data_IF_481481561276
#
_entry.id   IF_481481561276
#
_cell.length_a   1.000
_cell.length_b   1.000
_cell.length_c   1.000
_cell.angle_alpha   90.00
_cell.angle_beta   90.00
_cell.angle_gamma   90.00
#
_symmetry.space_group_name_H-M   'P 1'
#
loop_
_entity.id
_entity.type
_entity.pdbx_description
1 polymer ?
#
# COMPACT_ATOMS: atom_id res chain seq x y z
N UNK A 1 -15.63 35.34 44.24
CA UNK A 1 -14.09 35.74 43.97
C UNK A 1 -13.50 34.51 43.83
N UNK A 2 -13.13 33.53 44.70
CA UNK A 2 -12.37 32.38 43.86
C UNK A 2 -13.12 31.44 42.95
N UNK A 3 -14.33 31.37 42.94
CA UNK A 3 -14.81 30.54 41.54
C UNK A 3 -15.02 31.15 40.60
N UNK A 4 -15.37 32.61 40.21
CA UNK A 4 -14.75 33.42 39.15
C UNK A 4 -13.13 33.34 38.56
N UNK A 5 -12.22 32.88 39.52
CA UNK A 5 -10.55 33.17 39.13
C UNK A 5 -10.56 31.73 38.71
N UNK A 6 -10.96 30.07 39.62
CA UNK A 6 -10.98 29.06 39.06
C UNK A 6 -12.01 29.04 37.35
N UNK A 7 -13.20 30.03 37.07
CA UNK A 7 -13.84 29.91 35.98
C UNK A 7 -12.46 30.21 34.99
N UNK A 8 -12.13 31.70 35.38
CA UNK A 8 -11.15 32.37 33.98
C UNK A 8 -9.96 31.27 33.83
N UNK A 9 -8.92 30.63 35.12
CA UNK A 9 -8.21 29.81 34.77
C UNK A 9 -8.60 28.64 34.27
N UNK A 10 -9.89 28.05 34.27
CA UNK A 10 -10.11 27.00 33.51
C UNK A 10 -10.89 26.90 32.07
N UNK A 11 -10.99 28.22 31.75
CA UNK A 11 -11.46 28.77 30.13
C UNK A 11 -9.57 29.02 29.52
N UNK A 12 -9.01 29.71 30.14
CA UNK A 12 -7.52 30.10 29.78
C UNK A 12 -6.56 28.70 29.45
N UNK A 13 -7.20 27.68 30.38
CA UNK A 13 -6.54 26.60 30.12
C UNK A 13 -6.91 25.40 28.97
N UNK A 14 -8.33 25.65 28.55
CA UNK A 14 -9.00 25.20 27.43
C UNK A 14 -8.95 25.99 26.07
N UNK A 15 -8.44 27.04 25.95
CA UNK A 15 -8.17 28.09 25.37
C UNK A 15 -6.59 27.44 24.81
N UNK A 16 -5.73 27.31 25.68
CA UNK A 16 -4.33 26.46 25.49
C UNK A 16 -4.54 24.96 24.75
N UNK A 17 -5.57 24.40 25.29
CA UNK A 17 -5.26 22.41 25.21
C UNK A 17 -6.46 22.63 23.73
N UNK A 18 -7.57 23.74 23.31
CA UNK A 18 -7.92 23.46 22.27
C UNK A 18 -6.82 24.24 21.21
N UNK A 19 -6.06 24.94 21.27
CA UNK A 19 -4.84 25.67 20.14
C UNK A 19 -3.73 24.11 20.06
N UNK A 20 -3.54 23.88 21.19
CA UNK A 20 -2.53 22.62 20.92
C UNK A 20 -2.92 21.61 20.61
N UNK A 21 -4.29 21.11 20.29
CA UNK A 21 -4.47 20.04 19.99
C UNK A 21 -4.91 20.16 18.40
N UNK A 22 -5.38 21.77 17.88
CA UNK A 22 -5.83 21.65 16.41
C UNK A 22 -3.91 21.68 16.32
N UNK A 23 -3.07 22.43 16.56
CA UNK A 23 -1.72 22.33 16.03
C UNK A 23 -1.40 21.06 15.37
N UNK A 24 -1.56 20.00 16.62
CA UNK A 24 -1.23 18.34 16.31
C UNK A 24 -1.80 17.79 15.19
N UNK A 25 -3.33 18.24 15.39
CA UNK A 25 -4.37 17.95 14.21
C UNK A 25 -3.80 18.19 12.59
N UNK A 26 -3.01 19.59 12.56
CA UNK A 26 -2.64 19.98 11.35
C UNK A 26 -1.05 19.70 10.96
N UNK A 27 -0.69 19.19 12.26
CA UNK A 27 1.17 18.27 11.77
C UNK A 27 0.38 17.24 10.96
N UNK A 28 -0.54 16.20 11.64
CA UNK A 28 -0.91 14.63 11.13
C UNK A 28 -1.38 15.36 9.59
N UNK A 29 -1.70 16.19 9.50
CA UNK A 29 -2.61 16.73 8.00
C UNK A 29 -1.54 16.92 6.99
N UNK A 30 -0.74 17.95 7.12
CA UNK A 30 0.78 17.88 6.82
C UNK A 30 1.58 16.63 6.32
N UNK A 31 1.49 15.75 7.54
CA UNK A 31 2.11 14.75 7.00
C UNK A 31 1.56 13.40 6.18
N UNK A 32 0.01 13.42 6.14
CA UNK A 32 -0.51 12.62 5.44
C UNK A 32 -0.50 13.26 4.05
N UNK A 33 -0.71 14.63 3.73
CA UNK A 33 -0.27 15.22 2.43
C UNK A 33 1.33 15.09 2.08
N UNK A 34 1.96 14.86 2.66
CA UNK A 34 3.47 14.89 2.22
C UNK A 34 3.56 13.11 2.22
N UNK A 35 2.96 12.35 2.50
CA UNK A 35 3.05 11.29 2.17
C UNK A 35 2.07 10.70 1.23
N UNK A 36 0.97 11.12 0.64
CA UNK A 36 0.14 11.21 -0.47
C UNK A 36 1.05 11.51 -1.80
N UNK A 37 2.17 12.77 -1.52
CA UNK A 37 2.74 13.29 -2.52
C UNK A 37 3.96 12.22 -2.80
N UNK A 38 4.68 11.68 -1.72
CA UNK A 38 5.45 10.69 -1.86
C UNK A 38 5.46 9.72 -2.79
N UNK A 39 4.39 9.23 -2.56
CA UNK A 39 3.38 7.79 -3.30
C UNK A 39 3.61 8.13 -4.30
N UNK A 40 2.87 9.78 -5.41
CA UNK A 40 2.70 10.11 -6.18
C UNK A 40 4.23 10.40 -7.00
N UNK A 41 4.92 10.62 -6.22
CA UNK A 41 6.43 10.83 -6.90
C UNK A 41 7.22 9.52 -7.00
N UNK A 42 7.04 8.84 -6.18
CA UNK A 42 7.62 7.20 -6.38
C UNK A 42 6.58 6.37 -7.59
N UNK A 43 5.41 6.70 -7.80
CA UNK A 43 4.54 6.00 -8.87
C UNK A 43 4.86 6.89 -10.14
N UNK A 44 5.16 8.17 -10.03
CA UNK A 44 5.72 8.94 -11.48
C UNK A 44 6.98 8.29 -11.75
N UNK A 45 7.77 8.24 -11.05
CA UNK A 45 9.21 7.50 -11.22
C UNK A 45 9.34 6.38 -11.86
N UNK A 46 8.79 5.39 -11.01
CA UNK A 46 9.49 3.92 -11.07
C UNK A 46 8.27 3.26 -12.42
N UNK A 47 7.20 4.07 -12.23
CA UNK A 47 5.96 3.32 -13.18
C UNK A 47 6.60 2.93 -14.69
N UNK A 48 7.36 3.39 -15.31
CA UNK A 48 8.04 3.39 -16.43
C UNK A 48 8.73 2.06 -16.15
N UNK A 49 9.56 2.07 -15.24
CA UNK A 49 10.71 0.90 -15.22
C UNK A 49 10.25 -0.05 -14.28
N UNK A 50 8.84 -0.18 -13.66
CA UNK A 50 8.11 -1.07 -13.06
C UNK A 50 7.36 -1.82 -14.34
N UNK A 51 6.79 -1.38 -15.03
CA UNK A 51 6.10 -1.94 -16.49
C UNK A 51 7.42 -3.25 -17.19
N UNK A 52 8.56 -2.35 -17.18
CA UNK A 52 9.72 -3.19 -17.91
C UNK A 52 10.06 -3.95 -16.94
N UNK A 53 10.48 -3.71 -15.84
CA UNK A 53 11.04 -5.15 -15.04
C UNK A 53 9.93 -5.95 -14.97
N UNK A 54 9.15 -5.60 -14.46
CA UNK A 54 7.29 -6.45 -14.89
C UNK A 54 7.31 -7.39 -15.83
N UNK A 55 7.76 -6.93 -17.21
CA UNK A 55 7.55 -7.47 -18.30
C UNK A 55 8.69 -8.38 -18.59
N UNK A 56 9.97 -8.01 -18.29
CA UNK A 56 10.83 -8.64 -18.51
C UNK A 56 10.97 -10.04 -17.68
N UNK A 57 10.64 -10.02 -16.38
CA UNK A 57 10.34 -11.34 -15.35
C UNK A 57 9.49 -12.13 -15.78
N UNK A 58 7.95 -11.64 -16.11
CA UNK A 58 7.42 -12.58 -17.09
C UNK A 58 7.84 -13.09 -18.09
N UNK A 59 8.63 -12.84 -19.15
CA UNK A 59 9.20 -13.65 -20.39
C UNK A 59 10.21 -14.46 -19.77
N UNK A 60 10.95 -13.90 -18.42
CA UNK A 60 11.42 -15.25 -18.40
C UNK A 60 10.96 -16.19 -17.06
N UNK A 61 9.84 -15.77 -16.89
CA UNK A 61 9.27 -17.02 -16.22
C UNK A 61 8.60 -18.01 -17.53
N UNK A 62 8.00 -17.89 -18.07
CA UNK A 62 7.22 -18.60 -19.73
C UNK A 62 8.47 -19.40 -20.07
N UNK A 63 9.82 -18.73 -20.30
CA UNK A 63 11.04 -19.53 -21.25
C UNK A 63 11.14 -20.36 -19.80
N UNK A 64 11.59 -20.02 -18.66
CA UNK A 64 11.87 -21.50 -17.02
C UNK A 64 10.79 -22.32 -17.18
N UNK A 65 9.78 -21.96 -17.47
CA UNK A 65 8.31 -23.42 -17.76
C UNK A 65 8.54 -23.73 -18.91
N UNK A 66 8.68 -23.31 -19.84
CA UNK A 66 8.91 -24.00 -21.19
C UNK A 66 10.54 -24.64 -21.44
N UNK A 67 11.17 -24.76 -19.95
CA UNK A 67 12.41 -25.49 -20.85
C UNK A 67 12.06 -26.62 -19.34
N UNK A 68 11.65 -26.30 -18.53
CA UNK A 68 11.06 -27.36 -17.39
C UNK A 68 10.17 -28.51 -18.07
N UNK A 69 9.23 -28.20 -18.99
CA UNK A 69 8.38 -28.65 -19.55
C UNK A 69 9.00 -30.06 -20.51
N UNK A 70 9.76 -29.08 -21.39
CA UNK A 70 10.72 -29.56 -22.74
C UNK A 70 11.67 -30.72 -21.73
N UNK A 71 12.63 -30.54 -20.67
CA UNK A 71 13.63 -31.02 -20.48
C UNK A 71 12.75 -31.92 -19.58
N UNK A 72 12.27 -33.09 -19.64
CA UNK A 72 11.48 -34.20 -19.11
C UNK A 72 12.41 -35.45 -18.56
N UNK A 73 13.18 -35.74 -19.56
CA UNK A 73 14.04 -36.87 -19.39
C UNK A 73 15.52 -36.21 -18.49
N UNK A 74 15.89 -35.19 -18.21
CA UNK A 74 17.13 -34.28 -17.76
C UNK A 74 16.56 -33.87 -16.45
N UNK A 75 16.37 -35.04 -15.38
CA UNK A 75 15.94 -34.59 -14.39
C UNK A 75 16.71 -33.38 -14.05
N UNK A 76 17.89 -33.45 -13.61
CA UNK A 76 18.73 -32.11 -13.25
C UNK A 76 18.90 -30.51 -14.03
N UNK A 77 18.57 -30.52 -15.07
CA UNK A 77 18.31 -29.41 -16.23
C UNK A 77 16.88 -28.89 -15.62
N UNK A 78 15.76 -29.76 -15.46
CA UNK A 78 14.73 -29.75 -15.09
C UNK A 78 14.14 -29.15 -13.85
N UNK A 79 14.98 -29.92 -12.95
CA UNK A 79 14.73 -29.26 -11.37
C UNK A 79 15.64 -27.76 -11.38
N UNK A 80 16.38 -27.49 -12.17
CA UNK A 80 17.26 -26.31 -12.08
C UNK A 80 16.27 -25.16 -12.74
N UNK A 81 15.58 -24.86 -13.57
CA UNK A 81 15.06 -24.43 -14.23
C UNK A 81 13.56 -24.08 -13.71
N UNK A 82 13.25 -24.78 -12.51
CA UNK A 82 11.99 -25.50 -11.66
C UNK A 82 12.32 -24.31 -10.48
N UNK A 83 13.30 -24.62 -9.84
CA UNK A 83 14.03 -23.57 -8.67
C UNK A 83 14.30 -21.87 -9.65
N UNK A 84 14.60 -21.78 -10.31
CA UNK A 84 14.74 -20.48 -10.85
C UNK A 84 13.41 -20.05 -11.20
N UNK A 85 12.60 -20.74 -11.68
CA UNK A 85 11.32 -20.27 -11.70
C UNK A 85 10.40 -19.62 -10.30
N UNK A 86 10.85 -20.74 -9.57
CA UNK A 86 10.31 -20.28 -8.09
C UNK A 86 11.10 -18.92 -7.37
N UNK A 87 12.31 -18.97 -7.89
CA UNK A 87 12.64 -18.00 -7.57
C UNK A 87 12.58 -16.35 -7.75
N UNK A 88 12.29 -16.17 -9.96
CA UNK A 88 11.57 -15.60 -10.07
C UNK A 88 10.13 -14.92 -9.40
N UNK A 89 9.33 -15.96 -8.97
CA UNK A 89 7.83 -15.82 -8.13
C UNK A 89 8.16 -14.80 -6.95
N UNK A 90 8.97 -15.37 -6.43
CA UNK A 90 9.46 -14.48 -5.34
C UNK A 90 10.04 -13.53 -5.72
N UNK A 91 10.73 -12.78 -6.50
CA UNK A 91 11.39 -11.67 -7.00
C UNK A 91 9.97 -11.04 -7.02
N UNK A 92 9.03 -10.99 -8.13
CA UNK A 92 7.73 -10.45 -8.45
C UNK A 92 6.94 -10.59 -7.26
N UNK A 93 7.01 -11.46 -5.99
CA UNK A 93 6.59 -10.91 -4.91
C UNK A 93 6.88 -9.75 -4.09
N UNK A 94 8.07 -9.52 -4.46
CA UNK A 94 8.75 -8.77 -3.30
C UNK A 94 8.61 -7.51 -4.08
N UNK A 95 8.55 -6.87 -5.30
CA UNK A 95 8.43 -6.15 -6.68
C UNK A 95 6.62 -5.55 -5.76
N UNK A 96 5.89 -6.79 -6.06
CA UNK A 96 4.23 -6.52 -5.16
C UNK A 96 3.59 -6.22 -3.88
N UNK A 97 4.99 -6.18 -3.03
CA UNK A 97 4.46 -6.66 -1.56
C UNK A 97 4.87 -4.67 -0.93
N UNK A 98 5.48 -3.71 -1.35
CA UNK A 98 5.69 -2.51 -0.86
C UNK A 98 4.01 -1.73 -1.38
N UNK A 99 3.50 -2.19 -2.71
CA UNK A 99 1.98 -1.47 -2.94
C UNK A 99 1.14 -2.46 -1.99
N UNK A 100 1.21 -3.45 -1.53
CA UNK A 100 0.28 -3.73 -0.33
C UNK A 100 0.44 -3.19 0.67
N UNK A 101 1.56 -2.99 0.90
CA UNK A 101 2.22 -2.27 2.12
C UNK A 101 1.33 -0.66 2.61
N UNK A 102 1.43 0.08 1.29
CA UNK A 102 0.93 1.49 0.92
C UNK A 102 -0.58 1.51 1.40
N UNK A 103 -0.94 0.34 0.21
CA UNK A 103 -2.33 0.75 0.29
C UNK A 103 -2.92 -0.01 1.94
N UNK A 104 -2.54 -1.04 2.43
CA UNK A 104 -3.12 -1.35 4.30
C UNK A 104 -2.88 -0.26 4.72
N UNK A 105 -1.72 0.27 4.69
CA UNK A 105 -0.98 1.81 5.62
C UNK A 105 -2.13 2.72 5.39
N UNK A 106 -2.60 3.18 4.22
CA UNK A 106 -3.65 4.07 3.71
C UNK A 106 -4.80 4.05 3.85
N UNK A 107 -5.20 2.63 4.46
CA UNK A 107 -6.93 2.29 5.18
C UNK A 107 -6.62 2.45 6.72
N UNK A 108 -5.63 2.20 7.32
CA UNK A 108 -5.35 2.12 8.62
C UNK A 108 -5.51 3.94 9.48
N UNK A 109 -5.12 4.60 8.54
CA UNK A 109 -5.77 6.16 8.76
C UNK A 109 -7.31 6.24 8.90
N UNK A 110 -7.52 5.81 8.17
CA UNK A 110 -9.24 5.87 8.52
C UNK A 110 -9.74 5.14 9.41
N UNK A 111 -9.34 4.07 9.75
CA UNK A 111 -9.89 3.45 11.07
C UNK A 111 -9.01 4.13 11.97
N UNK A 112 -7.81 4.55 12.20
CA UNK A 112 -7.33 5.27 13.35
C UNK A 112 -8.07 6.70 13.35
N UNK A 113 -8.80 7.43 12.91
CA UNK A 113 -9.55 8.66 12.70
C UNK A 113 -10.64 8.30 12.72
N UNK A 114 -11.10 7.35 12.73
CA UNK A 114 -13.06 6.81 12.62
C UNK A 114 -12.89 6.56 14.53
N UNK A 115 -11.85 6.22 15.40
CA UNK A 115 -11.12 5.15 16.66
C UNK A 115 -10.94 6.59 17.62
N UNK A 116 -10.69 7.65 16.81
CA UNK A 116 -9.92 8.70 17.30
C UNK A 116 -10.72 9.66 18.40
N UNK A 117 -12.25 9.27 19.14
CA UNK A 117 -13.05 9.49 19.46
C UNK A 117 -13.53 10.97 19.25
N UNK A 118 -13.46 11.41 18.06
CA UNK A 118 -13.68 13.19 17.31
C UNK A 118 -14.49 13.64 17.77
N UNK A 119 -15.53 12.90 18.17
CA UNK A 119 -17.02 12.81 18.55
C UNK A 119 -17.56 13.52 19.90
N UNK A 120 -16.90 13.86 21.04
CA UNK A 120 -16.20 14.36 22.34
C UNK A 120 -17.03 15.92 22.28
N UNK A 121 -17.27 15.92 22.95
CA UNK A 121 -17.60 17.57 23.52
C UNK A 121 -16.70 18.96 23.76
N UNK A 122 -15.34 17.96 24.12
CA UNK A 122 -14.26 18.86 24.43
C UNK A 122 -13.44 19.51 23.43
N UNK A 123 -13.69 18.25 22.18
CA UNK A 123 -13.28 18.78 20.66
C UNK A 123 -13.77 19.78 20.06
N UNK A 124 -12.82 20.53 19.51
CA UNK A 124 -13.46 22.11 18.83
C UNK A 124 -13.65 21.89 17.52
N UNK A 125 -15.08 22.39 17.04
CA UNK A 125 -15.77 22.13 15.88
C UNK A 125 -15.03 22.77 14.78
N UNK A 126 -13.82 23.14 14.43
CA UNK A 126 -13.31 23.51 13.53
C UNK A 126 -12.05 22.19 13.18
N UNK A 127 -11.23 21.66 14.49
CA UNK A 127 -11.15 19.83 14.64
C UNK A 127 -11.86 18.69 13.91
N UNK A 128 -13.07 18.70 14.81
CA UNK A 128 -13.65 17.82 14.03
C UNK A 128 -14.27 17.93 12.63
N UNK A 129 -14.20 18.98 12.13
CA UNK A 129 -14.26 19.36 10.15
C UNK A 129 -13.24 18.47 9.98
N UNK A 130 -11.85 19.00 10.35
CA UNK A 130 -10.89 18.56 9.81
C UNK A 130 -10.78 17.25 10.08
N UNK A 131 -10.97 16.48 10.78
CA UNK A 131 -10.96 14.84 10.85
C UNK A 131 -11.76 14.67 10.12
N UNK A 132 -13.21 14.93 10.15
CA UNK A 132 -14.24 14.67 9.19
C UNK A 132 -13.29 14.54 7.52
N UNK A 133 -12.53 15.39 7.42
CA UNK A 133 -12.21 15.36 6.00
C UNK A 133 -10.81 14.44 5.76
N UNK A 134 -10.57 14.10 6.68
CA UNK A 134 -9.13 13.29 6.91
C UNK A 134 -9.92 12.06 6.40
N UNK A 135 -10.66 11.81 7.33
CA UNK A 135 -11.33 10.65 7.17
C UNK A 135 -12.00 9.94 6.00
N UNK A 136 -13.05 11.19 5.20
CA UNK A 136 -13.21 10.84 3.41
C UNK A 136 -12.51 11.14 2.90
N UNK A 137 -10.65 11.40 2.96
CA UNK A 137 -10.02 11.31 2.18
C UNK A 137 -9.48 10.07 1.87
N UNK A 138 -9.32 9.26 3.14
CA UNK A 138 -8.37 7.88 3.64
C UNK A 138 -9.32 6.85 3.41
N UNK A 139 -10.77 6.91 2.97
CA UNK A 139 -11.61 5.95 2.60
C UNK A 139 -10.96 5.62 1.44
N UNK A 140 -10.22 6.12 0.48
CA UNK A 140 -9.37 5.98 -0.69
C UNK A 140 -8.67 4.86 -0.29
N UNK A 141 -7.84 4.27 -0.91
CA UNK A 141 -6.24 3.83 -0.24
C UNK A 141 -5.57 4.49 -1.66
N UNK A 142 -4.66 4.37 -1.04
CA UNK A 142 -3.26 4.63 -1.87
C UNK A 142 -3.08 3.67 -2.64
N UNK A 143 -2.73 3.72 -3.60
CA UNK A 143 -1.95 2.61 -4.69
C UNK A 143 -0.88 2.96 -5.48
N UNK A 144 -0.04 2.14 -5.24
CA UNK A 144 1.13 2.00 -6.52
C UNK A 144 0.99 0.97 -7.45
N UNK A 145 0.90 1.49 -8.79
CA UNK A 145 0.36 0.86 -10.29
C UNK A 145 1.47 0.90 -10.74
N UNK A 146 1.81 -0.16 -11.71
CA UNK A 146 2.71 -0.21 -12.97
C UNK A 146 1.95 0.48 -14.27
N UNK A 147 2.64 2.28 -14.21
CA UNK A 147 2.35 2.73 -15.05
C UNK A 147 0.82 2.93 -15.64
N UNK A 148 -0.10 2.81 -14.61
CA UNK A 148 -1.71 2.61 -15.20
C UNK A 148 -2.24 1.13 -15.21
N UNK A 149 -1.68 0.30 -15.62
CA UNK A 149 -1.62 -0.87 -16.53
C UNK A 149 -2.43 -2.26 -15.51
N UNK A 150 -1.70 -2.02 -14.37
CA UNK A 150 -2.18 -2.88 -12.80
C UNK A 150 -1.50 -2.59 -11.66
N UNK A 151 -2.66 -2.42 -10.79
CA UNK A 151 -2.22 -2.35 -9.37
C UNK A 151 -1.37 -3.04 -8.55
N UNK A 152 0.38 -2.39 -7.75
CA UNK A 152 0.64 -3.39 -7.11
C UNK A 152 0.09 -4.07 -6.15
N UNK A 153 -0.07 -5.19 -5.54
CA UNK A 153 -0.30 -5.84 -4.54
C UNK A 153 -0.30 -7.14 -4.13
N UNK A 154 -0.75 -7.92 -3.72
CA UNK A 154 -0.88 -9.22 -3.37
C UNK A 154 -1.80 -9.93 -4.37
N UNK A 155 -2.70 -8.84 -4.94
CA UNK A 155 -3.92 -9.44 -5.90
C UNK A 155 -3.34 -9.82 -6.91
N UNK A 156 -2.62 -8.76 -7.82
CA UNK A 156 -1.80 -8.61 -8.84
C UNK A 156 -0.83 -9.85 -9.02
N UNK A 157 0.08 -10.27 -7.44
CA UNK A 157 0.23 -11.49 -7.36
C UNK A 157 0.45 -12.88 -7.65
N UNK A 158 -1.22 -12.80 -7.14
CA UNK A 158 -1.97 -13.91 -6.83
C UNK A 158 -2.43 -14.22 -8.32
N UNK A 159 -2.77 -13.54 -9.23
CA UNK A 159 -3.25 -13.43 -10.62
C UNK A 159 -2.06 -13.58 -11.43
N UNK A 160 -0.85 -13.32 -11.29
CA UNK A 160 0.33 -13.88 -12.06
C UNK A 160 0.56 -15.23 -11.52
N UNK A 161 0.44 -15.57 -10.04
CA UNK A 161 0.51 -17.23 -9.86
C UNK A 161 0.05 -18.17 -10.69
N UNK A 162 -1.43 -17.56 -10.51
CA UNK A 162 -2.31 -18.15 -10.76
C UNK A 162 -2.15 -18.56 -12.36
N UNK A 163 -1.81 -17.68 -13.52
CA UNK A 163 -1.68 -17.24 -14.93
C UNK A 163 -0.33 -18.17 -15.34
N UNK A 164 0.80 -18.65 -14.01
CA UNK A 164 2.38 -18.99 -14.12
C UNK A 164 2.00 -20.56 -14.20
N UNK A 165 1.14 -21.03 -12.94
CA UNK A 165 0.51 -22.43 -12.50
C UNK A 165 -0.24 -22.88 -13.41
N UNK A 166 -1.11 -22.45 -14.52
CA UNK A 166 -2.25 -22.29 -15.72
C UNK A 166 -1.49 -22.96 -17.33
N UNK A 167 -0.66 -21.83 -17.03
CA UNK A 167 0.72 -22.11 -18.49
C UNK A 167 1.23 -23.50 -18.38
N UNK A 168 2.40 -23.63 -17.08
CA UNK A 168 3.28 -24.84 -16.88
C UNK A 168 2.42 -26.60 -16.39
N UNK A 169 1.27 -26.13 -16.16
CA UNK A 169 0.35 -27.37 -16.42
C UNK A 169 -0.33 -27.42 -17.52
N UNK A 170 -0.70 -26.71 -18.30
CA UNK A 170 -1.00 -27.00 -19.64
C UNK A 170 0.23 -27.73 -20.61
N UNK A 171 1.78 -26.83 -20.49
CA UNK A 171 2.62 -27.25 -21.48
C UNK A 171 2.75 -28.40 -20.67
N UNK A 172 2.63 -28.97 -19.34
CA UNK A 172 3.04 -30.40 -19.38
C UNK A 172 2.33 -31.14 -19.47
N UNK A 173 0.92 -30.58 -19.97
CA UNK A 173 0.07 -32.00 -20.25
C UNK A 173 0.12 -32.33 -21.84
N UNK A 174 0.73 -31.04 -22.86
CA UNK A 174 0.44 -31.29 -24.49
C UNK A 174 2.30 -31.45 -24.69
N UNK A 175 3.19 -31.56 -23.77
CA UNK A 175 4.48 -32.13 -24.25
C UNK A 175 4.08 -33.38 -23.29
#
# INVERSE_FOLDING_TARGET
MKDVLNRHKSAETMEGCSSTFYLEISKVIRLHKHALHFVDLVESTYASMQIFITGLTLATITLSEFEAAVNKTHQDIRFRFIIYGAGELIHILFHNYPGQRVQDHSLMIYQSCYDSEWYRKDVPNDCKKLINLMMIRSQKPCYLTGGGLFVLGLENYANILKASLSYFTFLSSVQ
#
